data_IF_426411339005
#
_entry.id   IF_426411339005
#
_cell.length_a   1.000
_cell.length_b   1.000
_cell.length_c   1.000
_cell.angle_alpha   90.00
_cell.angle_beta   90.00
_cell.angle_gamma   90.00
#
_symmetry.space_group_name_H-M   'P 1'
#
loop_
_entity.id
_entity.type
_entity.pdbx_description
1 polymer ?
#
# COMPACT_ATOMS: atom_id res chain seq x y z
N UNK A 1 -12.75 -1.38 25.76
CA UNK A 1 -13.00 -1.77 24.72
C UNK A 1 -12.22 -0.90 22.95
N UNK A 2 -10.91 -1.50 22.72
CA UNK A 2 -10.20 -0.88 21.80
C UNK A 2 -10.41 0.08 20.86
N UNK A 3 -10.35 1.08 20.57
CA UNK A 3 -10.39 2.04 19.20
C UNK A 3 -9.60 1.40 18.47
N UNK A 4 -8.57 0.60 18.54
CA UNK A 4 -7.83 0.01 17.11
C UNK A 4 -8.72 -0.53 16.54
N UNK A 5 -9.66 -1.49 16.57
CA UNK A 5 -10.88 -2.25 16.23
C UNK A 5 -11.80 -1.33 15.38
N UNK A 6 -11.91 -0.10 15.83
CA UNK A 6 -13.35 0.53 15.24
C UNK A 6 -12.31 1.18 14.22
N UNK A 7 -11.39 1.54 14.16
CA UNK A 7 -10.12 2.25 12.77
C UNK A 7 -10.45 1.79 11.90
N UNK A 8 -10.08 0.03 11.96
CA UNK A 8 -10.27 -0.96 10.44
C UNK A 8 -11.60 -1.57 10.21
N UNK A 9 -12.62 -0.83 10.64
CA UNK A 9 -13.55 -1.48 10.56
C UNK A 9 -14.31 -0.26 9.73
N UNK A 10 -14.11 0.72 9.70
CA UNK A 10 -14.49 2.02 9.06
C UNK A 10 -13.61 2.21 7.93
N UNK A 11 -12.20 1.99 7.46
CA UNK A 11 -11.60 1.75 6.31
C UNK A 11 -12.27 0.84 5.18
N UNK A 12 -12.93 -0.26 5.59
CA UNK A 12 -13.63 -1.16 5.19
C UNK A 12 -15.09 -0.74 4.04
N UNK A 13 -15.47 0.42 5.22
CA UNK A 13 -17.04 0.96 4.59
C UNK A 13 -16.54 2.02 3.62
N UNK A 14 -15.80 2.95 3.74
CA UNK A 14 -15.49 3.97 2.80
C UNK A 14 -14.98 3.59 1.38
N UNK A 15 -14.29 2.10 1.29
CA UNK A 15 -13.49 1.55 0.41
C UNK A 15 -15.00 1.11 -1.09
N UNK A 16 -16.36 1.25 -0.47
CA UNK A 16 -17.24 1.25 -1.13
C UNK A 16 -17.91 1.99 -1.52
N UNK A 17 -17.73 3.22 -1.82
CA UNK A 17 -18.70 4.53 -2.16
C UNK A 17 -17.97 5.28 -3.73
N UNK A 18 -16.66 4.49 -3.85
CA UNK A 18 -15.99 5.06 -4.82
C UNK A 18 -16.29 3.88 -6.40
N UNK A 19 -16.50 4.02 -7.35
CA UNK A 19 -17.34 3.01 -8.19
C UNK A 19 -15.77 2.47 -8.52
N UNK A 20 -16.08 0.92 -8.60
CA UNK A 20 -15.16 0.26 -8.65
C UNK A 20 -13.86 -0.02 -10.07
N UNK A 21 -13.66 1.56 -10.49
CA UNK A 21 -13.15 1.57 -11.30
C UNK A 21 -11.85 2.62 -11.62
N UNK A 22 -11.77 3.46 -10.22
CA UNK A 22 -10.84 4.08 -10.17
C UNK A 22 -9.83 3.86 -9.00
N UNK A 23 -8.91 3.75 -8.78
CA UNK A 23 -8.03 3.38 -8.32
C UNK A 23 -7.23 4.60 -7.60
N UNK A 24 -7.69 5.70 -8.27
CA UNK A 24 -7.06 7.10 -7.64
C UNK A 24 -6.19 7.50 -8.23
N UNK A 25 -6.00 8.92 -8.39
CA UNK A 25 -5.22 9.56 -8.93
C UNK A 25 -3.43 10.07 -8.39
N UNK A 26 -2.59 9.75 -9.37
CA UNK A 26 -1.80 9.91 -8.97
C UNK A 26 -1.14 11.31 -8.71
N UNK A 27 -1.43 12.15 -8.95
CA UNK A 27 -1.74 13.89 -8.72
C UNK A 27 -1.91 13.95 -7.16
N UNK A 28 -2.96 13.51 -7.23
CA UNK A 28 -3.37 13.65 -5.31
C UNK A 28 -2.87 12.65 -4.76
N UNK A 29 -2.45 11.30 -5.11
CA UNK A 29 -1.23 10.60 -4.64
C UNK A 29 -0.31 11.33 -4.04
N UNK A 30 0.41 11.93 -4.95
CA UNK A 30 1.44 12.41 -5.11
C UNK A 30 1.37 14.06 -4.29
N UNK A 31 0.74 14.32 -4.33
CA UNK A 31 0.26 15.62 -3.89
C UNK A 31 -0.01 15.12 -1.49
N UNK A 32 -0.64 14.59 -1.44
CA UNK A 32 -1.31 13.87 -0.30
C UNK A 32 0.36 13.17 0.87
N UNK A 33 1.42 12.35 -0.30
CA UNK A 33 2.99 11.75 0.22
C UNK A 33 4.08 13.06 0.54
N UNK A 34 3.24 14.26 -0.41
CA UNK A 34 4.24 15.53 0.18
C UNK A 34 3.91 16.18 1.28
N UNK A 35 2.55 16.03 1.37
CA UNK A 35 1.91 17.01 2.73
C UNK A 35 1.99 15.96 4.21
N UNK A 36 2.36 14.30 3.63
CA UNK A 36 2.52 13.55 5.46
C UNK A 36 4.13 13.63 5.00
N UNK A 37 4.90 14.06 4.80
CA UNK A 37 6.38 13.90 4.93
C UNK A 37 7.00 14.95 5.05
N UNK A 38 6.49 16.09 5.44
CA UNK A 38 6.78 17.20 6.26
C UNK A 38 7.28 16.94 7.87
N UNK A 39 6.61 15.69 8.28
CA UNK A 39 7.25 15.81 9.75
C UNK A 39 6.61 14.16 9.80
N UNK A 40 7.80 13.63 10.65
CA UNK A 40 8.06 12.37 11.42
C UNK A 40 7.11 11.69 11.62
N UNK A 41 5.88 11.88 12.46
CA UNK A 41 4.83 11.53 12.51
C UNK A 41 4.20 11.09 11.11
N UNK A 42 4.21 12.12 10.07
CA UNK A 42 3.10 12.29 8.88
C UNK A 42 4.13 10.64 7.85
N UNK A 43 5.37 10.46 8.24
CA UNK A 43 6.52 9.78 7.45
C UNK A 43 5.70 8.29 8.25
N UNK A 44 6.22 8.11 9.78
CA UNK A 44 5.08 6.66 10.38
C UNK A 44 4.02 6.34 9.70
N UNK A 45 3.10 7.37 9.73
CA UNK A 45 1.77 6.78 9.48
C UNK A 45 2.01 6.65 7.63
N UNK A 46 2.60 7.02 6.46
CA UNK A 46 2.75 6.05 5.88
C UNK A 46 3.61 5.04 5.44
N UNK A 47 4.23 5.12 6.27
CA UNK A 47 4.67 3.78 6.61
C UNK A 47 3.41 2.33 6.87
N UNK A 48 2.92 2.70 8.00
CA UNK A 48 2.09 2.08 8.19
C UNK A 48 1.30 1.68 6.99
N UNK A 49 0.76 2.71 5.81
CA UNK A 49 0.42 2.32 4.93
C UNK A 49 1.14 1.20 3.70
N UNK A 50 2.51 1.60 4.16
CA UNK A 50 3.19 0.59 3.47
C UNK A 50 3.42 -0.84 4.19
N UNK A 51 3.00 -0.68 5.08
CA UNK A 51 3.20 -2.15 5.64
C UNK A 51 2.13 -3.03 5.11
N UNK A 52 0.99 -2.08 5.06
CA UNK A 52 -0.31 -2.89 4.70
C UNK A 52 -0.92 -3.28 3.38
N UNK A 53 -0.04 -2.46 2.66
CA UNK A 53 0.15 -3.29 1.33
C UNK A 53 1.32 -4.41 1.03
N UNK A 54 2.48 -4.50 1.68
CA UNK A 54 3.02 -5.26 1.85
C UNK A 54 2.64 -7.11 2.61
N UNK A 55 1.99 -6.81 3.55
CA UNK A 55 1.25 -7.79 3.91
C UNK A 55 0.17 -8.61 2.59
N UNK A 56 -1.02 -7.89 2.35
CA UNK A 56 -1.52 -7.79 1.15
C UNK A 56 -0.73 -8.95 -0.28
N UNK A 57 0.71 -8.12 -0.35
CA UNK A 57 1.29 -8.98 -1.75
C UNK A 57 1.71 -10.24 -0.83
N UNK A 58 2.17 -10.56 0.38
CA UNK A 58 2.90 -11.70 0.55
C UNK A 58 1.43 -12.63 1.12
N UNK A 59 0.37 -12.17 1.71
CA UNK A 59 -0.85 -13.37 1.53
C UNK A 59 -1.56 -13.48 0.30
N UNK A 60 -1.19 -12.91 -0.53
CA UNK A 60 -1.80 -13.26 -1.60
C UNK A 60 -0.49 -14.71 -2.70
N UNK A 61 1.04 -14.43 -2.44
CA UNK A 61 1.90 -14.99 -2.74
C UNK A 61 1.94 -16.24 -1.78
N UNK A 62 1.60 -16.17 -0.46
CA UNK A 62 1.18 -17.25 0.60
C UNK A 62 -0.26 -18.24 -0.21
N UNK A 63 -1.10 -17.44 -0.40
CA UNK A 63 -2.27 -18.08 -0.50
C UNK A 63 -2.33 -18.96 -1.68
N UNK A 64 -1.26 -18.86 -2.57
CA UNK A 64 -1.10 -19.04 -3.92
C UNK A 64 -0.27 -20.71 -3.82
N UNK A 65 0.45 -20.89 -2.82
CA UNK A 65 1.28 -21.63 -2.61
C UNK A 65 0.78 -22.66 -2.08
N UNK A 66 -0.48 -21.84 -0.91
CA UNK A 66 -1.73 -23.33 -0.19
C UNK A 66 -2.34 -23.49 -1.15
N UNK A 67 -2.67 -22.97 -2.48
CA UNK A 67 -3.46 -23.58 -3.18
C UNK A 67 -2.48 -24.78 -3.98
N UNK A 68 -1.58 -24.80 -4.04
CA UNK A 68 -0.80 -25.98 -4.45
C UNK A 68 -1.05 -26.82 -5.76
N UNK A 69 -1.89 -25.60 -6.84
CA UNK A 69 -1.98 -25.80 -8.21
C UNK A 69 -0.75 -25.07 -8.96
N UNK A 70 -0.62 -25.96 -10.21
CA UNK A 70 0.26 -25.56 -10.72
C UNK A 70 -0.35 -23.58 -11.28
N UNK A 71 0.54 -22.88 -10.93
CA UNK A 71 0.67 -21.74 -11.56
C UNK A 71 0.44 -21.23 -12.97
N UNK A 72 -0.97 -20.59 -13.31
CA UNK A 72 -1.27 -19.99 -14.64
C UNK A 72 -0.16 -19.01 -14.94
N UNK A 73 -0.39 -18.94 -16.46
CA UNK A 73 0.52 -17.67 -16.59
C UNK A 73 0.12 -16.28 -15.93
N UNK A 74 -0.94 -15.87 -15.95
CA UNK A 74 -2.02 -14.70 -15.16
C UNK A 74 -1.27 -15.17 -13.92
N UNK A 75 -1.77 -15.79 -12.99
CA UNK A 75 -1.29 -16.04 -11.62
C UNK A 75 0.11 -16.11 -11.60
N UNK A 76 1.55 -16.55 -12.52
CA UNK A 76 2.43 -16.11 -12.28
C UNK A 76 2.87 -14.40 -12.46
N UNK A 77 1.83 -13.85 -13.18
CA UNK A 77 2.37 -12.33 -13.18
C UNK A 77 1.91 -12.06 -12.33
N UNK A 78 0.95 -12.08 -11.93
CA UNK A 78 0.24 -11.20 -10.65
C UNK A 78 0.93 -11.50 -9.30
N UNK A 79 2.30 -12.58 -9.56
CA UNK A 79 3.64 -13.09 -8.36
C UNK A 79 4.43 -11.93 -8.96
N UNK A 80 4.53 -11.72 -9.77
CA UNK A 80 6.22 -11.06 -10.03
C UNK A 80 5.94 -9.68 -9.71
N UNK A 81 4.27 -8.87 -10.12
CA UNK A 81 3.76 -7.79 -9.51
C UNK A 81 3.69 -7.79 -7.80
N UNK A 82 3.48 -8.68 -7.88
CA UNK A 82 3.64 -8.53 -6.01
C UNK A 82 4.96 -8.93 -5.25
N UNK A 83 5.83 -9.30 -6.05
CA UNK A 83 7.28 -8.74 -5.65
C UNK A 83 7.72 -7.57 -5.96
N UNK A 84 7.32 -7.16 -7.15
CA UNK A 84 7.65 -5.55 -7.44
C UNK A 84 7.20 -4.58 -6.09
N UNK A 85 5.79 -4.80 -5.88
CA UNK A 85 5.18 -4.61 -4.31
C UNK A 85 6.41 -4.29 -3.52
N UNK A 86 6.83 -5.80 -3.23
CA UNK A 86 7.42 -5.72 -1.66
C UNK A 86 8.75 -4.82 -1.29
N UNK A 87 9.43 -5.18 -3.23
CA UNK A 87 10.73 -4.73 -3.32
C UNK A 87 10.69 -3.30 -3.31
N UNK A 88 9.79 -2.24 -3.47
CA UNK A 88 8.91 -0.70 -2.98
C UNK A 88 9.01 -0.92 -1.75
N UNK A 89 8.09 -1.72 -0.85
CA UNK A 89 7.76 -1.58 0.40
C UNK A 89 9.02 -1.42 0.96
N UNK A 90 10.09 -2.85 0.86
CA UNK A 90 11.37 -2.63 1.84
C UNK A 90 11.99 -1.40 1.49
N UNK A 91 12.39 -1.04 0.32
CA UNK A 91 13.23 0.25 0.19
C UNK A 91 12.42 1.76 0.59
N UNK A 92 11.15 1.60 0.83
CA UNK A 92 10.50 2.24 1.57
C UNK A 92 11.03 2.74 3.06
N UNK A 93 10.43 1.21 3.72
CA UNK A 93 10.79 0.94 5.01
C UNK A 93 13.11 1.60 5.52
N UNK A 94 13.54 0.71 4.37
CA UNK A 94 14.96 1.10 4.83
C UNK A 94 15.21 2.47 4.49
N UNK A 95 14.41 3.25 3.49
CA UNK A 95 14.66 4.57 3.84
C UNK A 95 14.49 5.43 5.14
N UNK A 96 13.04 4.96 5.74
CA UNK A 96 12.39 5.43 7.05
C UNK A 96 13.62 5.11 8.09
N UNK A 97 14.36 4.08 7.89
CA UNK A 97 14.83 3.95 8.97
C UNK A 97 16.27 4.72 8.65
N UNK A 98 17.25 4.10 7.71
CA UNK A 98 18.38 4.83 7.50
C UNK A 98 17.88 6.23 6.87
N UNK A 99 17.49 6.85 6.56
CA UNK A 99 17.60 8.25 6.29
C UNK A 99 16.62 9.12 7.02
N UNK A 100 15.23 8.81 7.03
CA UNK A 100 14.66 9.67 7.88
C UNK A 100 15.14 9.41 9.49
N UNK A 101 15.53 8.53 9.97
CA UNK A 101 16.20 8.35 11.31
C UNK A 101 14.85 8.02 12.07
N UNK A 102 13.88 7.17 11.70
CA UNK A 102 12.62 7.10 12.63
C UNK A 102 12.01 5.85 12.62
N UNK A 103 13.13 4.91 12.68
CA UNK A 103 13.01 3.57 12.78
C UNK A 103 12.82 3.42 14.57
N UNK A 104 13.00 4.33 14.99
CA UNK A 104 12.30 4.17 16.95
C UNK A 104 11.58 5.08 17.19
N UNK A 105 10.34 5.55 16.18
CA UNK A 105 9.10 6.94 16.67
C UNK A 105 8.76 7.07 17.74
N UNK A 106 8.67 7.66 18.33
CA UNK A 106 7.75 8.34 19.47
C UNK A 106 6.98 8.84 19.10
N UNK A 107 5.54 9.09 19.38
CA UNK A 107 4.99 9.93 19.21
C UNK A 107 4.78 11.10 19.45
N UNK A 108 5.98 11.96 20.93
CA UNK A 108 6.72 13.01 20.83
C UNK A 108 7.26 13.79 19.63
N UNK A 109 7.66 12.64 18.97
CA UNK A 109 8.29 12.92 17.51
C UNK A 109 7.32 13.74 16.37
N UNK A 110 6.17 13.49 16.38
CA UNK A 110 5.16 13.37 15.42
C UNK A 110 5.26 15.12 15.10
N UNK A 111 5.23 15.76 15.53
CA UNK A 111 5.49 17.40 15.08
C UNK A 111 7.12 17.74 14.56
N UNK A 112 8.19 16.96 14.82
CA UNK A 112 9.55 17.03 14.59
C UNK A 112 9.41 17.08 12.62
N UNK A 113 10.42 17.89 12.30
CA UNK A 113 10.20 18.07 10.89
C UNK A 113 11.36 16.80 10.36
N UNK A 114 10.67 16.34 9.09
CA UNK A 114 11.28 15.74 8.35
C UNK A 114 12.63 16.03 7.88
N UNK A 115 13.92 15.41 7.93
CA UNK A 115 15.05 15.78 7.30
C UNK A 115 14.64 15.75 5.65
N UNK A 116 14.97 17.00 4.68
CA UNK A 116 15.15 17.44 3.40
C UNK A 116 15.19 15.75 2.53
N UNK A 117 16.29 15.38 2.98
CA UNK A 117 16.63 14.12 2.05
C UNK A 117 15.42 12.61 2.39
N UNK A 118 15.31 12.37 3.50
CA UNK A 118 13.81 11.96 4.06
C UNK A 118 12.86 12.03 3.27
N UNK A 119 12.42 13.33 2.92
CA UNK A 119 11.01 13.31 2.24
C UNK A 119 11.57 13.67 0.92
N UNK A 120 12.40 13.66 0.62
CA UNK A 120 13.13 13.57 -1.40
C UNK A 120 12.69 11.56 -1.80
N UNK A 121 13.31 11.22 -0.51
CA UNK A 121 13.69 9.64 -1.39
C UNK A 121 12.18 8.85 -0.75
N UNK A 122 11.75 9.37 0.39
CA UNK A 122 10.08 8.96 0.20
C UNK A 122 9.30 9.30 -1.24
N UNK A 123 9.14 10.73 -0.92
CA UNK A 123 8.09 11.00 -2.50
C UNK A 123 8.28 9.99 -3.42
N UNK A 124 9.53 10.16 -3.84
CA UNK A 124 9.77 9.11 -5.18
C UNK A 124 9.53 7.75 -5.15
N UNK A 125 9.95 6.86 -3.84
CA UNK A 125 9.68 5.82 -3.83
C UNK A 125 7.84 5.53 -3.38
N UNK A 126 7.36 6.11 -2.96
CA UNK A 126 6.28 6.10 -2.49
C UNK A 126 5.41 6.23 -3.89
N UNK A 127 5.35 6.97 -4.99
CA UNK A 127 5.23 7.26 -6.40
C UNK A 127 5.43 5.55 -7.18
N UNK A 128 6.39 5.60 -6.68
CA UNK A 128 6.74 4.21 -7.69
C UNK A 128 5.92 3.17 -6.98
N UNK A 129 5.68 2.74 -5.46
CA UNK A 129 4.95 1.99 -4.67
C UNK A 129 3.40 1.80 -5.60
N UNK A 130 3.13 3.79 -5.55
CA UNK A 130 1.89 3.69 -6.19
C UNK A 130 1.55 3.02 -7.64
N UNK A 131 2.59 3.32 -8.15
CA UNK A 131 2.59 2.76 -9.61
C UNK A 131 2.58 1.20 -9.61
N UNK A 132 3.12 0.87 -9.00
CA UNK A 132 3.50 -0.57 -8.81
C UNK A 132 2.07 -1.18 -8.35
N UNK A 133 1.26 -0.80 -7.35
CA UNK A 133 -0.19 -1.53 -6.80
C UNK A 133 -1.20 -0.77 -7.83
N UNK A 134 -1.03 0.39 -8.55
CA UNK A 134 -2.34 0.47 -9.76
C UNK A 134 -2.22 -0.10 -10.67
N UNK A 135 -0.99 -0.59 -11.18
CA UNK A 135 -0.69 -1.93 -12.35
C UNK A 135 -1.15 -2.59 -12.06
N UNK A 136 -1.27 -3.59 -10.47
CA UNK A 136 -1.94 -5.13 -10.18
C UNK A 136 -3.16 -5.22 -10.30
N UNK A 137 -3.71 -3.81 -9.82
CA UNK A 137 -4.87 -3.32 -9.80
C UNK A 137 -5.49 -3.75 -11.07
N UNK A 138 -5.17 -2.80 -12.17
CA UNK A 138 -5.86 -2.60 -13.15
C UNK A 138 -5.16 -4.16 -13.69
N UNK A 139 -3.63 -4.75 -13.82
CA UNK A 139 -4.04 -6.32 -14.58
C UNK A 139 -5.09 -7.22 -13.64
N UNK A 140 -5.31 -7.18 -12.69
CA UNK A 140 -6.33 -8.14 -12.20
C UNK A 140 -7.90 -7.79 -12.42
N UNK A 141 -7.79 -6.57 -12.52
CA UNK A 141 -9.08 -5.87 -13.25
C UNK A 141 -9.47 -6.83 -15.01
N UNK A 142 -8.36 -6.75 -15.54
CA UNK A 142 -8.45 -7.13 -16.54
C UNK A 142 -8.49 -9.25 -17.00
N UNK A 143 -7.72 -9.49 -15.85
CA UNK A 143 -7.34 -10.82 -16.19
C UNK A 143 -7.69 -12.09 -15.51
N UNK A 144 -8.60 -11.65 -14.33
CA UNK A 144 -8.66 -12.13 -12.72
C UNK A 144 -9.95 -13.23 -13.03
N UNK A 145 -10.81 -13.25 -14.59
CA UNK A 145 -12.02 -13.86 -14.80
C UNK A 145 -11.12 -14.77 -15.56
N UNK A 146 -9.72 -14.81 -16.11
CA UNK A 146 -9.34 -15.74 -17.14
C UNK A 146 -8.85 -16.74 -15.78
N UNK A 147 -8.64 -16.82 -14.79
CA UNK A 147 -8.01 -17.82 -14.07
C UNK A 147 -9.07 -19.03 -13.29
N UNK A 148 -8.65 -20.22 -14.13
CA UNK A 148 -9.42 -20.93 -14.25
C UNK A 148 -9.75 -21.76 -12.87
N UNK A 149 -8.76 -21.80 -11.60
CA UNK A 149 -8.84 -22.76 -10.57
C UNK A 149 -9.51 -21.43 -9.60
N UNK A 150 -10.67 -22.34 -8.52
CA UNK A 150 -10.72 -21.11 -7.81
C UNK A 150 -10.44 -20.63 -6.56
N UNK A 151 -9.36 -21.60 -6.44
CA UNK A 151 -8.64 -21.28 -5.13
C UNK A 151 -7.68 -20.31 -5.73
N UNK A 152 -7.01 -19.57 -6.75
CA UNK A 152 -6.45 -18.90 -7.27
C UNK A 152 -7.00 -17.79 -7.59
N UNK A 153 -8.31 -17.97 -7.90
CA UNK A 153 -9.44 -16.81 -8.63
C UNK A 153 -9.23 -15.98 -7.10
N UNK A 154 -10.33 -16.82 -5.85
CA UNK A 154 -10.49 -16.33 -4.79
C UNK A 154 -9.21 -15.28 -3.93
N UNK A 155 -8.10 -15.71 -3.98
CA UNK A 155 -6.93 -15.08 -3.77
C UNK A 155 -6.31 -13.88 -4.49
N UNK A 156 -6.63 -13.61 -5.69
CA UNK A 156 -6.59 -12.77 -6.78
C UNK A 156 -7.71 -12.10 -6.80
N UNK A 157 -8.88 -11.97 -6.81
CA UNK A 157 -10.13 -11.32 -5.79
C UNK A 157 -9.53 -10.23 -5.23
N UNK A 158 -9.57 -10.72 -3.78
CA UNK A 158 -9.09 -11.01 -2.53
C UNK A 158 -7.87 -9.55 -2.60
N UNK A 159 -6.43 -9.93 -3.19
CA UNK A 159 -6.13 -9.02 -3.63
C UNK A 159 -6.49 -7.77 -4.13
N UNK A 160 -6.85 -7.46 -5.28
CA UNK A 160 -7.72 -6.92 -6.05
C UNK A 160 -8.80 -5.75 -5.19
N UNK A 161 -9.43 -6.44 -4.35
CA UNK A 161 -10.50 -5.49 -3.39
C UNK A 161 -9.87 -4.59 -2.54
N UNK A 162 -8.43 -5.37 -2.25
CA UNK A 162 -7.97 -4.39 -0.50
C UNK A 162 -6.92 -3.77 -1.31
N UNK A 163 -6.20 -3.56 -2.37
CA UNK A 163 -5.32 -2.60 -2.70
C UNK A 163 -5.40 -1.37 -2.79
N UNK A 164 -6.35 -0.86 -3.01
CA UNK A 164 -7.43 0.51 -2.79
C UNK A 164 -7.14 0.72 -1.66
N UNK A 165 -6.49 0.08 -0.15
CA UNK A 165 -6.26 0.64 1.01
C UNK A 165 -5.27 1.83 0.84
N UNK A 166 -4.03 1.49 -0.46
CA UNK A 166 -2.81 2.37 -0.10
C UNK A 166 -3.30 3.66 -0.52
N UNK A 167 -4.08 4.45 -1.37
CA UNK A 167 -4.42 5.74 -1.85
C UNK A 167 -5.82 6.54 -0.87
N UNK A 168 -6.26 5.52 0.13
CA UNK A 168 -7.35 5.45 1.39
C UNK A 168 -6.07 6.01 2.56
N UNK A 169 -5.42 5.18 2.74
CA UNK A 169 -4.24 5.42 4.03
C UNK A 169 -3.39 6.55 3.53
N UNK A 170 -2.56 7.02 2.46
CA UNK A 170 -1.97 8.25 2.11
C UNK A 170 -3.04 9.67 2.39
N UNK A 171 -3.90 9.27 2.12
CA UNK A 171 -5.22 10.97 2.03
C UNK A 171 -5.21 10.55 3.38
N UNK A 172 -5.28 9.76 4.57
CA UNK A 172 -5.49 9.74 5.58
C UNK A 172 -4.20 10.54 6.25
N UNK A 173 -3.23 9.98 6.45
CA UNK A 173 -1.97 10.70 6.75
C UNK A 173 -2.19 12.20 6.11
N UNK A 174 -2.13 12.38 5.10
CA UNK A 174 -2.50 14.04 4.83
C UNK A 174 -3.15 14.52 5.61
N UNK A 175 -4.36 14.07 5.79
CA UNK A 175 -5.75 14.52 6.80
C UNK A 175 -4.88 14.64 7.60
N UNK A 176 -3.99 14.15 8.49
CA UNK A 176 -3.57 14.28 9.37
C UNK A 176 -2.51 15.03 9.84
N UNK A 177 -1.33 15.01 9.28
CA UNK A 177 -0.03 15.58 9.08
C UNK A 177 0.04 16.58 8.21
N UNK A 178 -1.14 17.18 7.69
CA UNK A 178 -1.24 18.42 6.77
C UNK A 178 -0.89 19.79 7.30
N UNK A 179 0.23 20.76 7.52
CA UNK A 179 0.30 22.15 7.66
C UNK A 179 0.16 23.14 7.12
#
# INVERSE_FOLDING_TARGET
MNSKIIILLFANILALSRGADDFGSQEIYTTNVLASTSTLGGVNCLIEAVFNVENLANDFSYNIQVCNVNASAVVSEILNLCNTITENTEAIINTDDNVCKNAAYEESDAGNLAPVACTQQINTLMVNLFTAVSNTYNYLALYESTIGDTCSAIAANTLKINLPILPESVNNCALLFKQ
#
